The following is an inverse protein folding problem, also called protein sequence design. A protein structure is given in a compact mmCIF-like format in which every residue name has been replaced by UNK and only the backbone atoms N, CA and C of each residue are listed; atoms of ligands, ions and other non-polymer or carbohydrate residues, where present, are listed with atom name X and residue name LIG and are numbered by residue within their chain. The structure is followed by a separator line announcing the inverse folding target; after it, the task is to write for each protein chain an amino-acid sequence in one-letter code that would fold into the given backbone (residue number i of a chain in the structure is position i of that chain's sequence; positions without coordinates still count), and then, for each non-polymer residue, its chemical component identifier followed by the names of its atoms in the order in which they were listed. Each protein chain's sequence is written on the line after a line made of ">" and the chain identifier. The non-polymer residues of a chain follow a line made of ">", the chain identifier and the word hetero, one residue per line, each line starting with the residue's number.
data_IF_217264641864
#
_entry.id   IF_217264641864
#
_cell.length_a   1.000
_cell.length_b   1.000
_cell.length_c   1.000
_cell.angle_alpha   90.00
_cell.angle_beta   90.00
_cell.angle_gamma   90.00
#
_symmetry.space_group_name_H-M   'P 1'
#
loop_
_entity.id
_entity.type
_entity.pdbx_description
1 polymer ?
#
# COMPACT_ATOMS: atom_id res chain seq x y z
N UNK A 1 27.30 18.27 19.39
CA UNK A 1 26.47 17.26 18.59
C UNK A 1 25.08 17.34 18.38
N UNK A 2 24.11 17.60 19.29
CA UNK A 2 22.81 17.51 19.27
C UNK A 2 22.25 18.92 18.69
N UNK A 3 23.00 19.80 18.13
CA UNK A 3 22.49 20.70 17.14
C UNK A 3 22.54 20.04 15.64
N UNK A 4 23.46 19.74 15.72
CA UNK A 4 23.54 19.12 13.49
C UNK A 4 22.34 18.04 13.64
N UNK A 5 21.81 17.29 14.24
CA UNK A 5 20.70 16.34 14.02
C UNK A 5 19.32 17.25 14.03
N UNK A 6 19.06 18.48 14.59
CA UNK A 6 18.03 19.53 14.72
C UNK A 6 17.99 20.02 13.37
N UNK A 7 19.00 20.15 11.93
CA UNK A 7 19.35 21.17 11.31
C UNK A 7 18.89 20.34 9.56
N UNK A 8 19.22 18.89 9.91
CA UNK A 8 18.79 17.97 8.39
C UNK A 8 17.36 18.05 8.15
N UNK A 9 17.26 18.41 6.71
CA UNK A 9 16.25 18.34 5.89
C UNK A 9 15.38 17.41 5.92
N UNK A 10 16.37 16.23 5.86
CA UNK A 10 15.69 14.87 5.87
C UNK A 10 14.60 14.29 7.07
N UNK A 11 14.95 14.73 8.19
CA UNK A 11 14.28 14.90 9.50
C UNK A 11 12.95 15.88 9.70
N UNK A 12 13.16 16.83 8.79
CA UNK A 12 12.62 17.61 8.59
C UNK A 12 10.85 17.64 9.12
N UNK A 13 10.20 16.93 8.35
CA UNK A 13 8.96 16.40 8.11
C UNK A 13 8.64 14.79 8.49
N UNK A 14 7.29 14.14 8.71
CA UNK A 14 7.39 12.61 8.57
C UNK A 14 8.00 12.17 7.32
N UNK A 15 6.76 12.48 6.28
CA UNK A 15 6.98 12.23 5.08
C UNK A 15 8.58 11.51 4.65
N UNK A 16 9.16 12.49 4.86
CA UNK A 16 10.30 11.86 4.29
C UNK A 16 11.58 11.06 4.66
N UNK A 17 11.64 10.38 5.48
CA UNK A 17 12.70 9.32 6.15
C UNK A 17 11.22 8.28 5.96
N UNK A 18 10.79 8.13 6.00
CA UNK A 18 9.36 6.86 5.57
C UNK A 18 9.52 6.97 4.68
N UNK A 19 8.79 7.71 3.45
CA UNK A 19 9.31 7.17 1.80
C UNK A 19 10.32 7.06 1.93
N UNK A 20 11.75 7.28 1.64
CA UNK A 20 13.23 6.95 1.58
C UNK A 20 12.96 5.35 1.83
N UNK A 21 12.66 4.97 3.37
CA UNK A 21 12.76 3.61 3.73
C UNK A 21 11.53 2.80 3.28
N UNK A 22 10.32 3.41 2.91
CA UNK A 22 9.84 2.52 2.28
C UNK A 22 10.19 2.20 0.61
N UNK A 23 10.49 2.52 -0.33
CA UNK A 23 11.63 3.07 -1.52
C UNK A 23 12.45 1.81 -1.33
N UNK A 24 13.12 2.05 -0.07
CA UNK A 24 14.50 0.87 -0.09
C UNK A 24 13.95 -0.52 0.10
N UNK A 25 12.73 -0.88 0.87
CA UNK A 25 12.18 -1.85 1.40
C UNK A 25 11.32 -2.48 0.20
N UNK A 26 10.76 -1.57 -0.87
CA UNK A 26 10.23 -1.65 -1.77
C UNK A 26 11.81 -2.14 -2.73
N UNK A 27 12.31 -2.02 -2.93
CA UNK A 27 13.26 -2.66 -4.10
C UNK A 27 14.39 -4.19 -3.05
N UNK A 28 14.76 -3.67 -2.22
CA UNK A 28 15.48 -4.75 -1.75
C UNK A 28 14.82 -6.23 -1.24
N UNK A 29 13.53 -5.38 -0.49
CA UNK A 29 12.80 -6.81 -0.14
C UNK A 29 12.29 -7.79 -1.44
N UNK A 30 12.00 -7.10 -2.51
CA UNK A 30 11.42 -7.84 -3.29
C UNK A 30 12.42 -8.18 -4.32
N UNK A 31 13.70 -7.65 -4.19
CA UNK A 31 15.12 -8.65 -4.56
C UNK A 31 14.94 -9.84 -4.40
N UNK A 32 15.59 -9.53 -3.15
CA UNK A 32 15.57 -11.16 -1.82
C UNK A 32 14.35 -12.29 -2.30
N UNK A 33 13.10 -11.85 -2.29
CA UNK A 33 12.19 -13.11 -2.62
C UNK A 33 11.86 -13.54 -3.77
N UNK A 34 12.61 -12.66 -4.86
CA UNK A 34 12.61 -13.04 -6.31
C UNK A 34 13.32 -13.77 -6.43
N UNK A 35 14.94 -13.77 -5.74
CA UNK A 35 15.87 -14.59 -5.89
C UNK A 35 15.76 -15.93 -5.12
N UNK A 36 15.24 -15.64 -3.56
CA UNK A 36 14.98 -16.84 -3.21
C UNK A 36 13.55 -18.28 -3.83
N UNK A 37 12.84 -17.40 -4.64
CA UNK A 37 11.91 -17.52 -4.85
C UNK A 37 12.07 -18.57 -6.16
N UNK A 38 13.41 -18.29 -6.78
CA UNK A 38 13.89 -18.96 -7.68
C UNK A 38 14.84 -20.10 -7.56
N UNK A 39 14.99 -20.17 -5.38
CA UNK A 39 15.78 -21.06 -5.33
C UNK A 39 17.28 -20.45 -5.71
N UNK A 40 17.56 -19.71 -5.95
CA UNK A 40 19.13 -18.93 -5.47
C UNK A 40 19.66 -19.13 -4.53
N UNK A 41 19.71 -19.21 -3.71
CA UNK A 41 19.47 -18.67 -1.73
C UNK A 41 18.54 -19.28 -1.35
N UNK A 42 19.04 -19.93 0.02
CA UNK A 42 17.94 -19.95 1.21
C UNK A 42 18.14 -19.08 2.17
N UNK A 43 16.49 -19.04 2.15
CA UNK A 43 16.00 -18.30 3.45
C UNK A 43 15.55 -18.13 4.94
N UNK A 44 15.82 -18.36 5.87
CA UNK A 44 14.78 -18.34 7.06
C UNK A 44 13.91 -18.60 7.23
N UNK A 45 12.85 -17.86 6.68
CA UNK A 45 11.53 -17.60 6.48
C UNK A 45 11.19 -18.25 5.24
N UNK A 46 9.45 -18.34 5.27
CA UNK A 46 8.78 -18.70 4.16
C UNK A 46 9.00 -17.29 3.24
N UNK A 47 8.99 -18.08 1.84
CA UNK A 47 9.39 -17.26 0.83
C UNK A 47 7.94 -16.33 0.81
N UNK A 48 6.90 -16.59 0.42
CA UNK A 48 5.19 -16.32 0.28
C UNK A 48 5.09 -15.55 1.66
N UNK A 49 5.35 -16.05 2.63
CA UNK A 49 5.62 -15.30 3.94
C UNK A 49 6.24 -13.68 3.92
N UNK A 50 7.38 -13.90 3.69
CA UNK A 50 8.69 -12.95 3.78
C UNK A 50 7.89 -11.50 2.45
N UNK A 51 7.25 -12.08 1.10
CA UNK A 51 6.87 -11.28 0.03
C UNK A 51 6.09 -10.08 0.48
N UNK A 52 4.88 -10.91 1.42
CA UNK A 52 3.76 -10.21 1.63
C UNK A 52 3.97 -9.38 2.83
N UNK A 53 4.73 -10.34 3.91
CA UNK A 53 4.80 -9.32 5.05
C UNK A 53 6.00 -7.89 4.67
N UNK A 54 6.66 -8.49 3.94
CA UNK A 54 7.50 -7.15 3.38
C UNK A 54 7.07 -6.04 2.84
N UNK A 55 6.43 -6.02 2.02
CA UNK A 55 5.77 -4.96 1.52
C UNK A 55 4.37 -4.56 2.18
N UNK A 56 3.65 -5.25 3.22
CA UNK A 56 2.73 -4.77 3.94
C UNK A 56 3.26 -4.01 5.24
N UNK A 57 4.03 -4.59 5.87
CA UNK A 57 4.61 -3.79 6.83
C UNK A 57 5.59 -2.99 6.43
N UNK A 58 7.12 -3.67 5.60
CA UNK A 58 8.12 -2.74 5.61
C UNK A 58 7.73 -1.58 4.35
N UNK A 59 7.38 -1.61 3.16
CA UNK A 59 7.38 -0.76 2.45
C UNK A 59 5.48 0.25 2.45
N UNK A 60 4.43 -0.37 2.56
CA UNK A 60 2.86 0.59 2.89
C UNK A 60 2.84 0.77 4.26
N UNK A 61 3.07 0.13 5.29
CA UNK A 61 3.24 0.61 6.46
C UNK A 61 4.05 1.77 6.74
N UNK A 62 5.03 2.01 6.49
CA UNK A 62 6.90 2.98 6.05
C UNK A 62 5.55 4.63 5.31
N UNK A 63 5.12 4.25 4.35
CA UNK A 63 4.72 5.24 3.14
C UNK A 63 3.36 5.25 4.28
N UNK A 64 2.52 4.91 4.60
CA UNK A 64 0.99 5.32 5.60
C UNK A 64 1.26 5.94 6.34
N UNK A 65 2.46 5.88 7.36
CA UNK A 65 2.90 6.51 8.70
C UNK A 65 3.97 7.79 8.12
N UNK A 66 4.19 7.61 7.41
CA UNK A 66 4.85 8.83 6.75
C UNK A 66 3.94 9.95 6.59
N UNK A 67 2.79 9.71 5.44
CA UNK A 67 1.92 10.44 5.07
C UNK A 67 0.84 10.46 6.13
N UNK A 68 0.47 9.25 7.02
CA UNK A 68 -0.81 10.43 7.81
C UNK A 68 -0.29 11.02 8.99
N UNK A 69 0.90 10.92 9.58
CA UNK A 69 1.99 11.88 10.49
C UNK A 69 1.34 13.43 9.78
N UNK A 70 1.62 13.13 8.32
CA UNK A 70 1.79 14.74 7.78
C UNK A 70 0.71 14.98 7.92
N UNK A 71 -0.53 14.54 7.46
CA UNK A 71 -2.14 14.73 6.68
C UNK A 71 -2.92 14.98 8.24
N UNK A 72 -2.87 13.30 9.01
CA UNK A 72 -3.73 13.26 9.91
C UNK A 72 -3.90 14.34 10.72
N UNK A 73 -3.03 14.96 11.09
CA UNK A 73 -3.23 16.05 12.22
C UNK A 73 -3.75 17.49 11.50
N UNK A 74 -3.98 17.84 10.12
CA UNK A 74 -4.21 18.69 9.47
C UNK A 74 -6.45 18.54 9.22
N UNK A 75 -6.57 16.92 9.10
CA UNK A 75 -7.71 16.45 9.05
C UNK A 75 -8.83 16.58 10.45
N UNK A 76 -7.94 16.28 11.81
CA UNK A 76 -8.72 16.35 12.73
C UNK A 76 -8.44 17.82 13.44
N UNK A 77 -7.64 18.93 12.63
CA UNK A 77 -7.46 20.30 13.33
C UNK A 77 -6.33 20.35 14.39
N UNK A 78 -5.41 19.49 14.71
CA UNK A 78 -4.91 19.18 15.55
C UNK A 78 -3.26 19.90 15.53
N UNK A 79 -2.54 19.61 16.48
CA UNK A 79 -1.15 20.71 16.15
C UNK A 79 -0.55 19.30 15.25
N UNK A 80 0.76 19.55 14.58
CA UNK A 80 1.76 18.31 13.78
C UNK A 80 2.00 17.66 14.74
N UNK A 81 2.46 16.31 14.36
CA UNK A 81 3.45 15.44 15.33
C UNK A 81 4.76 15.89 15.20
N UNK A 82 5.05 15.75 16.78
CA UNK A 82 6.09 16.29 17.52
C UNK A 82 7.49 15.52 16.60
N UNK A 83 8.62 16.24 15.85
CA UNK A 83 9.87 15.60 15.33
C UNK A 83 10.53 14.57 15.95
N UNK A 84 10.84 14.58 18.01
CA UNK A 84 11.23 13.69 18.37
C UNK A 84 10.06 12.58 18.01
N UNK A 85 8.69 12.02 18.25
CA UNK A 85 8.01 11.54 18.42
C UNK A 85 8.29 10.59 16.95
N UNK A 86 8.52 11.03 16.07
CA UNK A 86 8.05 10.11 14.08
C UNK A 86 9.30 10.13 14.23
N UNK A 87 10.71 10.82 14.80
CA UNK A 87 11.83 10.39 14.44
C UNK A 87 12.40 8.98 15.02
N UNK A 88 11.59 8.64 16.17
CA UNK A 88 11.94 7.55 16.77
C UNK A 88 11.06 6.16 16.53
N UNK A 89 9.85 6.55 15.77
CA UNK A 89 9.23 5.19 14.99
C UNK A 89 10.20 5.27 13.88
N UNK A 90 10.57 5.79 13.31
CA UNK A 90 11.49 6.09 12.02
C UNK A 90 13.15 5.18 12.41
N UNK A 91 13.36 5.23 13.50
CA UNK A 91 14.95 4.64 13.58
C UNK A 91 14.12 3.25 14.51
N UNK A 92 12.73 3.21 15.10
CA UNK A 92 12.54 1.79 15.08
C UNK A 92 11.79 0.88 13.79
N UNK A 93 11.47 1.98 12.63
CA UNK A 93 11.22 0.94 11.64
C UNK A 93 12.64 0.50 10.78
N UNK A 94 13.34 1.54 10.81
CA UNK A 94 15.30 1.21 10.00
C UNK A 94 15.46 0.09 10.99
N UNK A 95 15.61 -0.11 12.29
CA UNK A 95 16.26 -0.96 13.27
C UNK A 95 15.64 -2.53 13.02
N UNK A 96 14.02 -2.59 13.15
CA UNK A 96 13.63 -3.39 12.30
C UNK A 96 13.77 -4.07 10.70
N UNK A 97 13.79 -3.07 10.04
CA UNK A 97 14.31 -3.47 8.55
C UNK A 97 15.33 -3.93 8.59
N UNK A 98 17.10 -3.61 9.08
CA UNK A 98 18.09 -3.95 9.24
C UNK A 98 18.07 -5.37 9.87
N UNK A 99 17.41 -5.92 11.45
CA UNK A 99 17.33 -6.60 12.12
C UNK A 99 16.85 -7.60 11.23
N UNK A 100 15.62 -7.59 10.33
CA UNK A 100 15.07 -8.73 9.57
C UNK A 100 15.63 -9.29 8.66
N UNK A 101 16.54 -7.81 7.08
CA UNK A 101 17.65 -8.18 6.82
C UNK A 101 18.71 -9.09 7.01
N UNK A 102 19.09 -9.12 8.35
CA UNK A 102 20.40 -9.83 8.79
C UNK A 102 19.39 -11.40 9.39
N UNK A 103 18.14 -11.06 10.11
CA UNK A 103 17.50 -12.10 10.25
C UNK A 103 17.26 -13.29 8.86
N UNK A 104 16.84 -12.66 7.88
CA UNK A 104 16.58 -13.53 7.06
C UNK A 104 17.79 -14.57 6.07
N UNK A 105 19.15 -14.13 6.85
CA UNK A 105 20.03 -14.89 5.89
C UNK A 105 20.58 -15.67 7.26
N UNK A 106 20.58 -15.45 8.38
CA UNK A 106 20.98 -15.79 9.38
C UNK A 106 20.31 -17.03 10.91
N UNK A 107 19.34 -16.12 11.15
CA UNK A 107 18.30 -17.09 12.26
C UNK A 107 16.77 -16.15 12.02
N UNK A 108 16.10 -17.12 12.43
CA UNK A 108 14.16 -17.04 12.39
C UNK A 108 14.37 -15.75 13.77
N UNK A 109 15.62 -16.02 14.76
CA UNK A 109 15.33 -15.67 15.95
C UNK A 109 15.15 -13.66 16.10
N UNK A 110 16.10 -13.93 15.30
CA UNK A 110 16.31 -12.01 14.69
C UNK A 110 15.04 -11.67 13.61
N UNK A 111 14.73 -12.56 12.95
CA UNK A 111 13.18 -12.36 12.13
C UNK A 111 11.96 -11.91 13.62
N UNK A 112 12.07 -13.11 14.21
CA UNK A 112 11.10 -12.72 15.51
C UNK A 112 11.17 -11.53 15.86
N UNK A 113 12.14 -10.82 16.49
CA UNK A 113 12.63 -9.70 17.19
C UNK A 113 12.63 -8.38 16.22
N UNK A 114 12.72 -8.57 15.10
CA UNK A 114 12.60 -7.48 14.06
C UNK A 114 11.21 -7.33 13.95
N UNK A 115 10.36 -8.28 13.83
CA UNK A 115 8.52 -8.37 13.27
C UNK A 115 8.21 -8.00 14.83
N UNK A 116 8.39 -8.15 15.68
CA UNK A 116 8.31 -7.17 16.77
C UNK A 116 8.27 -6.02 17.16
N UNK A 117 9.86 -5.29 16.66
CA UNK A 117 9.89 -3.87 16.83
C UNK A 117 9.19 -3.11 16.04
N UNK A 118 9.16 -3.72 14.95
CA UNK A 118 8.38 -3.46 13.80
C UNK A 118 6.90 -3.05 14.03
N UNK A 119 6.13 -4.32 15.21
CA UNK A 119 4.76 -4.11 15.60
C UNK A 119 4.80 -3.58 16.69
N UNK A 120 5.92 -2.99 17.48
CA UNK A 120 5.38 -2.43 18.28
C UNK A 120 5.40 -0.43 17.63
N UNK A 121 6.63 -0.30 17.01
CA UNK A 121 6.75 1.05 15.78
C UNK A 121 5.16 1.30 15.42
N UNK A 122 4.34 0.30 15.18
CA UNK A 122 3.35 0.80 14.31
C UNK A 122 2.06 1.08 15.53
N UNK A 123 2.26 0.14 16.68
CA UNK A 123 1.08 0.37 17.77
C UNK A 123 1.66 1.55 18.13
N UNK A 124 2.19 1.97 18.72
CA UNK A 124 2.63 3.43 19.04
C UNK A 124 2.41 4.40 17.60
N UNK A 125 2.53 3.97 16.44
CA UNK A 125 1.73 5.21 15.41
C UNK A 125 0.59 5.50 15.39
N UNK A 126 -0.21 3.91 15.67
CA UNK A 126 -1.89 4.11 15.78
C UNK A 126 -2.27 4.49 17.04
N UNK A 127 -1.74 4.51 18.18
CA UNK A 127 -2.02 4.91 19.18
C UNK A 127 -2.16 6.45 19.00
N UNK A 128 -0.37 7.65 18.84
CA UNK A 128 -0.68 8.51 18.26
C UNK A 128 -1.82 9.13 17.12
N UNK A 129 -2.28 8.18 16.51
CA UNK A 129 -3.22 8.76 15.71
C UNK A 129 -4.43 8.77 16.65
N UNK A 130 -4.54 7.72 17.24
CA UNK A 130 -6.26 7.92 18.55
C UNK A 130 -5.49 8.83 18.99
N UNK A 131 -4.77 9.70 19.10
CA UNK A 131 -5.21 10.96 19.70
C UNK A 131 -5.58 12.06 19.56
N UNK A 132 -4.03 12.35 18.13
CA UNK A 132 -4.63 13.20 17.23
C UNK A 132 -6.37 13.02 17.06
N UNK A 133 -7.25 11.89 16.44
CA UNK A 133 -8.55 12.15 16.44
C UNK A 133 -9.54 12.33 17.52
N UNK A 134 -8.67 11.92 18.72
CA UNK A 134 -9.59 12.11 19.71
C UNK A 134 -9.31 13.75 20.55
N UNK A 135 -8.61 14.51 20.52
CA UNK A 135 -7.97 15.45 20.45
C UNK A 135 -8.75 16.65 19.61
N UNK A 136 -8.89 16.22 18.02
CA UNK A 136 -8.63 16.74 16.95
C UNK A 136 -10.26 17.56 16.94
N UNK A 137 -10.14 19.12 16.45
CA UNK A 137 -11.33 20.07 16.76
C UNK A 137 -12.01 19.96 15.55
N UNK A 138 -12.07 19.23 14.38
CA UNK A 138 -12.77 19.37 12.94
C UNK A 138 -14.36 18.81 13.52
N UNK A 139 -15.54 19.29 13.23
CA UNK A 139 -16.78 19.02 13.02
C UNK A 139 -17.06 17.95 12.47
N UNK A 140 -16.67 17.25 11.55
CA UNK A 140 -16.39 15.79 10.65
C UNK A 140 -15.50 14.92 10.89
N UNK A 141 -14.95 13.84 11.48
CA UNK A 141 -14.11 12.96 11.57
C UNK A 141 -14.61 11.52 11.15
N UNK A 142 -15.47 11.83 10.21
CA UNK A 142 -16.09 10.10 9.52
C UNK A 142 -15.22 9.75 8.96
N UNK A 143 -13.87 10.45 7.94
CA UNK A 143 -12.74 9.91 7.30
C UNK A 143 -11.75 9.82 8.22
N UNK A 144 -11.58 10.27 9.12
CA UNK A 144 -10.63 10.06 10.36
C UNK A 144 -10.92 8.78 10.89
N UNK A 145 -11.88 8.47 11.83
CA UNK A 145 -13.00 6.93 11.86
C UNK A 145 -12.27 6.03 11.36
N UNK A 146 -12.50 5.31 9.81
CA UNK A 146 -12.47 4.92 8.79
C UNK A 146 -10.97 4.51 8.70
N UNK A 147 -9.84 5.83 8.57
CA UNK A 147 -8.75 5.63 8.51
C UNK A 147 -8.09 4.48 9.69
N UNK A 148 -8.83 4.87 10.85
CA UNK A 148 -8.05 4.41 12.21
C UNK A 148 -8.73 2.97 12.08
N UNK A 149 -9.75 2.71 11.88
CA UNK A 149 -10.53 1.45 11.58
C UNK A 149 -9.28 0.59 10.60
N UNK A 150 -8.97 1.37 9.65
CA UNK A 150 -8.17 0.59 9.09
C UNK A 150 -6.44 0.04 9.37
N UNK A 151 -6.39 1.17 10.46
CA UNK A 151 -5.06 0.94 11.13
C UNK A 151 -5.36 0.06 11.89
N UNK A 152 -6.23 -0.32 12.84
CA UNK A 152 -6.51 -1.46 13.60
C UNK A 152 -6.43 -2.97 13.40
N UNK A 153 -7.02 -2.73 12.13
CA UNK A 153 -7.03 -4.10 11.20
C UNK A 153 -5.40 -4.36 10.29
N UNK A 154 -4.38 -3.30 10.86
CA UNK A 154 -3.22 -3.09 10.08
C UNK A 154 -2.28 -4.18 11.26
N UNK A 155 -2.91 -3.99 13.07
CA UNK A 155 -2.36 -4.22 14.37
C UNK A 155 -2.97 -5.52 14.59
N UNK A 156 -3.93 -5.55 13.89
CA UNK A 156 -4.38 -7.70 14.07
C UNK A 156 -3.78 -8.52 13.04
N UNK A 157 -3.51 -7.86 11.49
CA UNK A 157 -3.16 -8.58 10.26
C UNK A 157 -1.98 -8.98 10.84
N UNK A 158 -0.84 -7.27 11.73
CA UNK A 158 0.59 -7.54 11.71
C UNK A 158 0.61 -9.41 13.18
N UNK A 159 -0.23 -8.79 13.56
CA UNK A 159 -0.27 -9.86 14.92
C UNK A 159 -0.45 -11.17 14.42
N UNK A 160 -1.30 -11.22 13.26
CA UNK A 160 -1.41 -12.79 13.17
C UNK A 160 -0.22 -13.09 11.82
N UNK A 161 0.63 -12.35 11.31
CA UNK A 161 1.71 -12.75 11.28
C UNK A 161 3.01 -13.01 11.65
N UNK A 162 3.01 -12.30 13.02
CA UNK A 162 3.75 -13.03 13.71
C UNK A 162 3.43 -14.27 14.10
N UNK A 163 1.94 -14.40 14.60
CA UNK A 163 1.65 -15.51 14.89
C UNK A 163 2.19 -17.01 14.19
N UNK A 164 1.77 -16.76 13.06
CA UNK A 164 1.59 -17.55 11.83
C UNK A 164 3.51 -17.88 11.70
N UNK A 165 4.61 -16.77 12.00
CA UNK A 165 5.48 -17.76 12.06
C UNK A 165 6.20 -17.82 12.94
N UNK A 166 6.17 -17.81 14.03
CA UNK A 166 6.27 -17.95 15.51
C UNK A 166 5.82 -19.12 15.86
N UNK A 167 4.46 -19.84 16.02
CA UNK A 167 3.54 -21.23 15.44
C UNK A 167 3.93 -21.66 14.83
N UNK A 168 4.58 -21.64 13.44
CA UNK A 168 4.51 -22.43 12.53
C UNK A 168 3.03 -22.70 11.54
N UNK A 169 1.87 -21.96 12.25
CA UNK A 169 0.52 -22.25 11.83
C UNK A 169 0.32 -21.21 10.47
N UNK A 170 0.74 -22.14 9.82
CA UNK A 170 0.95 -21.79 7.84
C UNK A 170 -0.80 -21.78 7.53
N UNK A 171 -1.82 -22.29 8.44
CA UNK A 171 -2.90 -22.75 8.00
C UNK A 171 -3.76 -20.91 8.48
N UNK A 172 -3.04 -20.24 9.34
CA UNK A 172 -3.52 -19.08 9.83
C UNK A 172 -3.00 -18.06 8.06
N UNK A 173 -2.35 -18.06 7.51
CA UNK A 173 -1.54 -17.45 6.66
C UNK A 173 -2.60 -16.99 5.49
N UNK A 174 -3.45 -17.58 5.44
CA UNK A 174 -4.56 -16.72 4.20
C UNK A 174 -5.17 -16.03 4.76
N UNK A 175 -6.31 -15.93 5.95
CA UNK A 175 -6.74 -14.99 7.22
C UNK A 175 -5.44 -13.39 7.21
N UNK A 176 -4.54 -13.98 7.97
CA UNK A 176 -3.46 -12.66 7.89
C UNK A 176 -3.41 -12.16 6.89
N UNK A 177 -3.06 -12.50 5.48
CA UNK A 177 -3.35 -11.99 3.90
C UNK A 177 -4.42 -11.17 4.18
N UNK A 178 -5.51 -11.63 3.93
CA UNK A 178 -6.61 -10.93 3.23
C UNK A 178 -7.04 -10.05 4.66
N UNK A 179 -6.74 -9.98 5.70
CA UNK A 179 -7.02 -9.16 7.43
C UNK A 179 -6.34 -7.95 6.21
N UNK A 180 -4.91 -7.87 6.00
CA UNK A 180 -3.81 -7.11 6.16
C UNK A 180 -3.90 -6.61 4.71
N UNK A 181 -4.58 -7.36 3.93
CA UNK A 181 -4.67 -6.53 2.14
C UNK A 181 -5.76 -6.21 2.27
N UNK A 182 -7.23 -6.69 2.68
CA UNK A 182 -7.99 -5.87 2.24
C UNK A 182 -9.00 -4.77 3.67
N UNK A 183 -9.10 -5.04 4.69
CA UNK A 183 -8.86 -4.67 5.85
C UNK A 183 -8.17 -3.00 6.46
N UNK A 184 -6.86 -3.75 5.70
CA UNK A 184 -6.27 -2.73 6.62
C UNK A 184 -5.10 -1.82 5.44
N UNK A 185 -4.50 -2.34 3.53
CA UNK A 185 -4.35 -1.59 3.09
C UNK A 185 -4.95 -1.24 2.21
N UNK A 186 -6.00 -1.57 1.42
CA UNK A 186 -6.54 -1.52 0.35
C UNK A 186 -7.83 -0.42 1.03
N UNK A 187 -8.40 -1.29 2.26
CA UNK A 187 -9.26 -0.04 2.97
C UNK A 187 -8.84 1.82 3.34
N UNK A 188 -7.35 1.42 4.06
CA UNK A 188 -6.49 2.64 4.55
C UNK A 188 -6.79 3.30 3.12
N UNK A 189 -5.96 2.86 2.07
CA UNK A 189 -5.88 3.60 0.84
C UNK A 189 -6.57 3.80 0.37
N UNK A 190 -8.10 3.23 -0.07
CA UNK A 190 -9.66 3.67 -0.35
C UNK A 190 -9.82 5.03 0.92
N UNK A 191 -9.85 4.79 1.94
CA UNK A 191 -10.74 5.61 2.90
C UNK A 191 -9.94 7.21 2.95
N UNK A 192 -8.47 7.11 2.82
CA UNK A 192 -7.62 8.11 2.31
C UNK A 192 -8.25 9.54 0.62
N UNK A 193 -7.64 7.94 0.36
CA UNK A 193 -8.50 8.43 -1.80
C UNK A 193 -9.84 8.94 -1.91
N UNK A 194 -10.75 8.04 -1.23
CA UNK A 194 -12.42 8.84 -1.26
C UNK A 194 -12.37 10.43 -0.96
N UNK A 195 -11.60 10.67 0.05
CA UNK A 195 -11.38 11.67 0.96
C UNK A 195 -10.70 12.83 -0.23
N UNK A 196 -9.75 12.91 -0.64
CA UNK A 196 -8.06 13.31 -1.15
C UNK A 196 -8.63 13.90 -2.51
N UNK A 197 -8.93 12.87 -3.41
CA UNK A 197 -9.21 12.95 -4.54
C UNK A 197 -10.03 13.63 -5.11
N UNK A 198 -11.01 13.19 -4.55
CA UNK A 198 -12.99 14.56 -5.04
C UNK A 198 -11.80 16.07 -4.99
N UNK A 199 -11.48 16.34 -3.51
CA UNK A 199 -11.30 17.03 -3.26
C UNK A 199 -9.77 17.89 -4.13
N UNK A 200 -9.39 17.53 -4.11
CA UNK A 200 -7.75 17.51 -5.32
C UNK A 200 -8.15 17.99 -7.22
N UNK A 201 -9.35 17.40 -7.42
CA UNK A 201 -10.11 17.32 -8.91
C UNK A 201 -11.20 18.82 -9.01
N UNK A 202 -11.36 19.35 -7.57
CA UNK A 202 -12.61 20.39 -7.55
C UNK A 202 -13.86 19.74 -7.97
N UNK A 203 -14.11 17.95 -7.92
CA UNK A 203 -15.32 17.61 -7.84
C UNK A 203 -16.03 18.06 -6.48
N UNK A 204 -17.35 18.78 -7.30
CA UNK A 204 -18.72 18.79 -6.00
C UNK A 204 -19.78 17.81 -6.07
N UNK A 205 -19.57 16.23 -6.48
CA UNK A 205 -20.45 15.43 -6.54
C UNK A 205 -20.46 15.11 -5.49
N UNK A 206 -21.86 15.25 -4.85
CA UNK A 206 -22.03 14.35 -3.49
C UNK A 206 -22.34 12.80 -3.42
N UNK A 207 -21.54 12.94 -1.92
CA UNK A 207 -21.13 11.45 -2.22
C UNK A 207 -22.50 10.40 -1.43
N UNK A 208 -22.85 9.31 -1.83
CA UNK A 208 -23.25 8.57 -0.96
C UNK A 208 -23.06 8.48 0.65
N UNK A 209 -24.11 8.89 1.77
CA UNK A 209 -23.40 9.00 3.01
C UNK A 209 -23.39 7.64 3.50
N UNK A 210 -23.74 6.05 2.94
CA UNK A 210 -23.56 5.27 3.53
C UNK A 210 -22.17 4.31 2.30
N UNK A 211 -21.86 5.40 1.41
CA UNK A 211 -20.61 4.49 0.62
C UNK A 211 -19.37 3.97 1.27
N UNK A 212 -18.79 4.61 2.03
CA UNK A 212 -17.31 3.90 2.96
C UNK A 212 -17.68 3.26 3.83
N UNK A 213 -18.54 2.91 4.46
CA UNK A 213 -19.79 2.18 5.61
C UNK A 213 -19.76 1.01 5.05
N UNK A 214 -20.43 0.65 3.58
CA UNK A 214 -20.78 -0.36 2.66
C UNK A 214 -19.88 -1.23 2.14
N UNK A 215 -18.88 0.31 1.73
CA UNK A 215 -17.50 -0.71 1.42
C UNK A 215 -16.92 -1.83 2.35
N UNK A 216 -16.70 -1.07 3.52
CA UNK A 216 -16.20 -1.67 4.14
C UNK A 216 -16.49 -2.34 4.75
N UNK A 217 -18.02 -3.55 4.60
CA UNK A 217 -19.09 -4.37 5.14
C UNK A 217 -18.32 -5.11 4.02
N UNK A 218 -18.56 -4.94 2.86
CA UNK A 218 -18.12 -5.28 1.74
C UNK A 218 -16.73 -5.98 1.87
N UNK A 219 -15.25 -5.54 2.18
CA UNK A 219 -14.22 -5.72 2.35
C UNK A 219 -13.99 -6.68 3.58
N UNK A 220 -15.02 -6.87 4.43
CA UNK A 220 -15.23 -8.01 5.81
C UNK A 220 -15.63 -9.09 5.17
N UNK A 221 -16.75 -9.42 4.31
CA UNK A 221 -17.44 -10.58 3.73
C UNK A 221 -16.31 -10.77 2.89
N UNK A 222 -15.45 -9.97 2.08
CA UNK A 222 -14.33 -10.55 1.42
C UNK A 222 -13.53 -11.00 1.92
N UNK A 223 -12.56 -10.36 3.10
CA UNK A 223 -11.84 -11.05 4.08
C UNK A 223 -11.77 -12.43 4.33
N UNK A 224 -13.38 -12.72 4.59
CA UNK A 224 -13.57 -13.52 5.64
C UNK A 224 -13.88 -14.85 4.36
N UNK A 225 -14.88 -14.63 3.37
CA UNK A 225 -15.10 -15.86 2.81
C UNK A 225 -13.95 -16.26 1.69
N UNK A 226 -12.74 -15.18 1.20
CA UNK A 226 -11.24 -15.80 0.63
C UNK A 226 -11.11 -16.25 1.67
N UNK A 227 -11.12 -16.09 3.13
CA UNK A 227 -9.99 -16.91 4.58
C UNK A 227 -10.38 -18.14 4.38
N UNK A 228 -11.73 -18.54 4.26
CA UNK A 228 -12.20 -19.43 4.33
C UNK A 228 -12.81 -20.74 3.04
N UNK A 229 -12.12 -19.92 2.31
CA UNK A 229 -12.26 -20.54 0.72
C UNK A 229 -13.30 -20.51 -0.03
N UNK A 230 -14.99 -19.87 0.27
CA UNK A 230 -16.28 -20.01 -0.06
C UNK A 230 -15.75 -18.77 -1.28
N UNK A 231 -15.64 -19.31 -2.63
CA UNK A 231 -15.48 -19.04 -4.02
C UNK A 231 -16.69 -18.16 -4.30
N UNK A 232 -18.17 -18.49 -4.46
CA UNK A 232 -19.41 -18.40 -4.71
C UNK A 232 -19.31 -17.28 -4.18
N UNK A 233 -19.42 -17.25 -2.58
CA UNK A 233 -19.83 -16.33 -2.18
C UNK A 233 -18.66 -14.76 -2.22
N UNK A 234 -17.50 -15.02 -2.45
CA UNK A 234 -16.52 -14.46 -2.80
C UNK A 234 -17.03 -13.25 -4.25
N UNK A 235 -17.19 -14.38 -5.17
CA UNK A 235 -17.44 -13.63 -6.57
C UNK A 235 -18.44 -12.70 -6.36
N UNK A 236 -19.56 -13.24 -5.37
CA UNK A 236 -20.69 -12.39 -5.48
C UNK A 236 -20.41 -11.06 -4.69
N UNK A 237 -19.58 -10.99 -3.92
CA UNK A 237 -19.17 -9.53 -2.88
C UNK A 237 -18.36 -8.74 -3.82
N UNK A 238 -17.27 -9.60 -4.66
CA UNK A 238 -16.62 -8.86 -5.99
C UNK A 238 -17.16 -8.27 -7.08
N UNK A 239 -18.68 -9.09 -7.49
CA UNK A 239 -19.95 -8.14 -8.20
C UNK A 239 -20.19 -6.94 -7.67
N UNK A 240 -20.54 -6.82 -6.55
CA UNK A 240 -21.22 -6.14 -5.77
C UNK A 240 -20.39 -4.80 -5.74
N UNK A 241 -19.11 -5.18 -5.49
CA UNK A 241 -17.83 -3.97 -5.13
C UNK A 241 -17.89 -3.86 -6.35
N UNK A 242 -17.78 -4.22 -7.46
CA UNK A 242 -17.34 -3.91 -8.53
C UNK A 242 -18.17 -2.55 -9.19
N UNK A 243 -19.68 -2.89 -9.12
CA UNK A 243 -20.86 -2.27 -9.76
C UNK A 243 -21.12 -1.17 -8.74
N UNK A 244 -21.13 -1.56 -7.38
CA UNK A 244 -21.31 -0.36 -6.70
C UNK A 244 -19.93 1.18 -6.57
N UNK A 245 -18.57 0.81 -6.46
CA UNK A 245 -17.90 1.27 -6.44
C UNK A 245 -17.90 1.94 -8.03
N UNK A 246 -17.83 1.02 -9.02
CA UNK A 246 -17.69 1.76 -10.61
C UNK A 246 -19.22 2.67 -10.65
N UNK A 247 -20.88 2.50 -10.32
CA UNK A 247 -21.53 3.82 -9.87
C UNK A 247 -21.61 4.60 -9.14
N UNK A 248 -20.43 4.48 -7.81
CA UNK A 248 -20.48 5.77 -7.36
C UNK A 248 -19.12 7.08 -8.49
N UNK A 249 -18.29 6.27 -8.73
CA UNK A 249 -16.55 6.46 -9.55
C UNK A 249 -17.42 7.37 -10.53
N UNK A 250 -18.20 7.29 -11.04
CA UNK A 250 -19.17 7.30 -12.46
C UNK A 250 -19.95 8.99 -12.18
N UNK A 251 -20.43 8.70 -10.95
CA UNK A 251 -20.91 10.32 -10.08
C UNK A 251 -20.09 10.93 -10.08
N UNK A 252 -18.81 10.76 -9.19
CA UNK A 252 -17.94 12.29 -8.87
C UNK A 252 -17.54 12.87 -10.34
N UNK A 253 -17.78 12.41 -11.55
CA UNK A 253 -17.23 13.59 -12.65
C UNK A 253 -15.76 13.39 -12.64
N UNK A 254 -15.40 12.63 -12.68
CA UNK A 254 -13.49 12.40 -12.52
C UNK A 254 -13.48 12.07 -14.28
N UNK A 255 -12.45 13.22 -14.90
CA UNK A 255 -12.01 13.07 -16.55
C UNK A 255 -10.75 12.36 -15.97
N UNK A 256 -10.29 11.30 -15.99
CA UNK A 256 -8.93 10.86 -16.14
C UNK A 256 -8.28 11.64 -17.58
N UNK A 257 -8.63 11.45 -18.96
CA UNK A 257 -7.72 11.21 -19.94
C UNK A 257 -8.03 13.32 -20.00
N UNK A 258 -8.39 14.16 -19.95
CA UNK A 258 -8.47 15.43 -19.83
C UNK A 258 -7.80 15.87 -18.16
N UNK A 259 -7.88 15.65 -17.43
CA UNK A 259 -7.00 15.55 -16.28
C UNK A 259 -5.55 16.29 -16.51
N UNK A 260 -4.59 16.57 -15.82
CA UNK A 260 -3.26 17.31 -15.51
C UNK A 260 -2.96 15.46 -15.03
N UNK A 261 -1.33 15.52 -15.73
CA UNK A 261 -0.71 14.11 -15.33
C UNK A 261 -1.32 13.79 -13.79
N UNK A 262 -1.14 14.64 -13.23
CA UNK A 262 -1.26 14.59 -11.27
C UNK A 262 -1.97 14.13 -10.82
N UNK A 263 -3.39 14.26 -11.64
CA UNK A 263 -4.57 14.36 -10.95
C UNK A 263 -5.13 12.49 -11.48
N UNK A 264 -4.82 12.48 -12.96
CA UNK A 264 -5.65 11.02 -13.92
C UNK A 264 -4.97 10.50 -12.97
N UNK A 265 -3.45 10.07 -12.47
CA UNK A 265 -3.37 8.53 -12.21
C UNK A 265 -3.93 8.69 -10.55
N UNK A 266 -4.60 9.80 -10.47
CA UNK A 266 -4.94 9.51 -8.83
C UNK A 266 -6.76 8.57 -9.40
N UNK A 267 -7.22 9.23 -10.56
CA UNK A 267 -8.33 8.69 -10.77
C UNK A 267 -8.11 7.56 -11.21
N UNK A 268 -7.21 7.17 -11.88
CA UNK A 268 -7.12 5.96 -12.70
C UNK A 268 -6.95 5.03 -11.51
N UNK A 269 -6.26 5.35 -10.82
CA UNK A 269 -6.22 4.70 -9.19
C UNK A 269 -6.83 4.03 -8.79
N UNK A 270 -8.21 5.16 -8.30
CA UNK A 270 -9.81 4.84 -8.04
C UNK A 270 -9.89 4.23 -8.83
N UNK A 271 -9.98 3.75 -10.11
CA UNK A 271 -10.89 3.24 -11.10
C UNK A 271 -10.22 1.63 -11.19
N UNK A 272 -9.15 1.43 -10.67
CA UNK A 272 -8.52 0.43 -10.75
C UNK A 272 -9.29 -0.52 -9.87
N UNK A 273 -10.17 -0.14 -8.20
CA UNK A 273 -10.73 -0.60 -7.59
C UNK A 273 -11.96 -1.48 -8.21
N UNK A 274 -13.07 -0.87 -8.44
CA UNK A 274 -14.07 -1.83 -9.70
C UNK A 274 -13.50 -2.49 -10.95
N UNK A 275 -12.33 -2.19 -11.85
CA UNK A 275 -12.34 -3.19 -12.68
C UNK A 275 -11.23 -4.03 -11.93
N UNK A 276 -10.32 -4.04 -10.48
CA UNK A 276 -9.42 -5.71 -10.21
C UNK A 276 -11.01 -6.07 -9.23
N UNK A 277 -11.65 -5.37 -8.84
CA UNK A 277 -13.04 -6.85 -8.60
C UNK A 277 -14.45 -7.74 -9.88
N UNK A 278 -14.13 -6.28 -10.74
CA UNK A 278 -14.85 -7.24 -11.95
C UNK A 278 -13.52 -8.09 -12.20
N UNK A 279 -12.73 -8.32 -12.36
CA UNK A 279 -11.81 -8.88 -12.92
C UNK A 279 -11.47 -10.30 -11.86
N UNK A 280 -11.59 -9.73 -10.77
CA UNK A 280 -11.45 -10.68 -9.41
C UNK A 280 -13.15 -11.73 -9.23
N UNK A 281 -13.67 -11.43 -9.64
CA UNK A 281 -15.47 -12.24 -10.28
C UNK A 281 -14.78 -12.73 -11.32
N UNK A 282 -14.91 -12.73 -12.26
CA UNK A 282 -14.44 -13.16 -13.94
C UNK A 282 -13.54 -14.39 -13.13
N UNK A 283 -12.17 -14.40 -12.68
CA UNK A 283 -11.06 -15.25 -12.45
C UNK A 283 -12.23 -16.72 -11.54
N UNK A 284 -12.67 -16.04 -10.27
CA UNK A 284 -13.44 -16.68 -9.68
C UNK A 284 -14.28 -17.78 -10.03
N UNK A 285 -15.22 -17.12 -11.23
CA UNK A 285 -16.36 -18.01 -12.36
C UNK A 285 -15.47 -19.07 -13.35
N UNK A 286 -14.16 -18.42 -13.35
CA UNK A 286 -13.53 -19.40 -14.55
C UNK A 286 -13.21 -20.79 -13.04
N UNK A 287 -12.63 -20.24 -12.20
CA UNK A 287 -11.96 -21.39 -11.13
C UNK A 287 -13.61 -22.44 -11.16
N UNK A 288 -14.54 -21.88 -10.34
CA UNK A 288 -15.63 -22.50 -9.89
C UNK A 288 -16.21 -23.56 -11.36
N UNK A 289 -16.23 -22.54 -12.60
CA UNK A 289 -17.13 -23.26 -13.52
C UNK A 289 -16.50 -24.19 -15.06
N UNK A 290 -14.77 -24.00 -15.08
CA UNK A 290 -13.90 -23.90 -15.91
C UNK A 290 -12.43 -24.45 -15.61
N UNK A 291 -12.72 -24.80 -13.81
CA UNK A 291 -11.25 -25.25 -13.29
C UNK A 291 -10.00 -24.60 -14.24
N UNK A 292 -10.24 -23.05 -14.07
CA UNK A 292 -9.06 -22.75 -14.16
C UNK A 292 -8.89 -21.37 -13.40
N UNK A 293 -7.24 -21.48 -12.70
CA UNK A 293 -7.20 -20.47 -11.53
C UNK A 293 -6.16 -19.61 -12.06
N UNK A 294 -6.18 -18.15 -12.30
CA UNK A 294 -5.49 -17.36 -12.28
C UNK A 294 -4.91 -16.58 -11.46
N UNK A 295 -4.08 -17.52 -10.72
CA UNK A 295 -2.82 -17.20 -9.46
C UNK A 295 -2.59 -16.07 -9.41
N UNK A 296 -2.92 -15.39 -8.42
CA UNK A 296 -3.51 -14.22 -7.57
C UNK A 296 -3.56 -12.90 -8.43
N UNK A 297 -3.83 -13.63 -9.87
CA UNK A 297 -4.40 -11.98 -10.30
C UNK A 297 -4.94 -11.15 -9.82
N UNK A 298 -6.10 -11.17 -8.91
CA UNK A 298 -6.85 -10.09 -8.38
C UNK A 298 -6.35 -9.82 -7.30
N UNK A 299 -5.77 -9.80 -6.65
CA UNK A 299 -4.48 -9.57 -5.71
C UNK A 299 -3.52 -8.78 -6.05
N UNK A 300 -2.79 -9.17 -7.35
CA UNK A 300 -1.99 -8.23 -7.95
C UNK A 300 -2.75 -7.21 -8.83
N UNK A 301 -3.53 -7.10 -9.45
CA UNK A 301 -4.60 -5.77 -9.62
C UNK A 301 -5.02 -4.53 -8.67
N UNK A 302 -5.73 -5.20 -7.77
CA UNK A 302 -5.07 -4.33 -6.54
C UNK A 302 -4.20 -3.80 -5.85
N UNK A 303 -3.08 -4.85 -5.83
CA UNK A 303 -1.83 -4.05 -5.03
C UNK A 303 -0.57 -3.04 -5.94
N UNK A 304 -0.98 -3.52 -7.36
CA UNK A 304 -0.09 -3.13 -8.11
C UNK A 304 -0.61 -1.18 -9.17
N UNK A 305 -2.32 -1.94 -9.65
CA UNK A 305 -3.23 -1.03 -10.45
C UNK A 305 -3.90 -0.25 -9.20
N UNK A 306 -4.19 -0.19 -8.19
CA UNK A 306 -4.79 0.64 -7.31
C UNK A 306 -3.75 1.06 -6.49
N UNK A 307 -3.52 0.66 -5.04
CA UNK A 307 -2.27 0.62 -3.94
C UNK A 307 -1.31 1.39 -4.73
N UNK A 308 -0.33 0.74 -5.19
CA UNK A 308 0.98 1.07 -6.06
C UNK A 308 0.67 2.56 -6.80
N UNK A 309 -0.17 2.67 -7.38
CA UNK A 309 -1.11 3.80 -8.32
C UNK A 309 -0.89 5.29 -7.49
N UNK A 310 -1.50 4.86 -6.18
CA UNK A 310 -1.91 5.55 -5.42
C UNK A 310 -0.61 6.07 -4.37
N UNK A 311 -0.07 4.98 -4.01
CA UNK A 311 1.09 5.49 -3.64
C UNK A 311 2.19 6.44 -3.92
N UNK A 312 2.23 5.97 -5.45
CA UNK A 312 3.32 6.86 -6.22
C UNK A 312 2.98 8.12 -6.36
N UNK A 313 1.52 7.89 -7.32
CA UNK A 313 0.49 9.45 -7.07
C UNK A 313 0.85 10.31 -6.32
N UNK A 314 0.18 10.03 -4.70
CA UNK A 314 0.23 11.28 -3.45
C UNK A 314 1.39 11.16 -3.36
N UNK A 315 2.36 9.87 -3.22
CA UNK A 315 3.87 10.28 -2.63
C UNK A 315 4.91 11.80 -3.76
N UNK A 316 4.27 11.41 -4.61
CA UNK A 316 5.03 12.07 -5.46
C UNK A 316 4.03 13.92 -5.28
N UNK A 317 2.97 13.87 -5.35
CA UNK A 317 2.15 14.69 -4.95
C UNK A 317 2.87 15.92 -3.53
N UNK A 318 2.73 14.85 -2.10
CA UNK A 318 3.36 15.29 -1.28
C UNK A 318 4.70 15.97 -1.10
N UNK A 319 5.34 14.87 -1.93
CA UNK A 319 6.93 15.38 -1.87
C UNK A 319 6.93 16.79 -2.65
N UNK A 320 6.56 16.98 -3.69
CA UNK A 320 6.76 18.49 -4.63
C UNK A 320 5.99 19.53 -3.79
N UNK A 321 4.57 19.08 -2.85
CA UNK A 321 4.21 20.05 -2.23
C UNK A 321 4.82 20.65 -1.22
N UNK A 322 5.25 19.85 -0.44
CA UNK A 322 6.27 20.37 0.76
C UNK A 322 7.65 20.47 0.65
N UNK A 323 7.62 20.67 -0.36
CA UNK A 323 9.26 21.27 -0.79
C UNK A 323 9.05 22.68 -1.34
N UNK A 324 7.87 23.14 -1.15
CA UNK A 324 7.60 24.36 -2.08
C UNK A 324 7.90 24.56 -3.84
N UNK A 325 7.33 23.34 -4.10
CA UNK A 325 7.02 23.05 -5.49
C UNK A 325 5.81 22.79 -5.94
N UNK A 326 5.35 23.08 -7.14
CA UNK A 326 4.14 23.14 -7.54
C UNK A 326 3.70 21.42 -7.95
N UNK A 327 2.59 20.95 -7.40
CA UNK A 327 2.37 19.45 -7.69
C UNK A 327 1.73 19.45 -9.04
N UNK A 328 3.05 19.46 -9.89
CA UNK A 328 2.97 19.72 -11.62
C UNK A 328 3.94 18.22 -11.70
N UNK A 329 3.40 17.12 -12.52
CA UNK A 329 3.78 15.81 -13.19
C UNK A 329 4.68 16.54 -14.42
N UNK A 330 6.06 16.69 -14.53
CA UNK A 330 6.52 17.08 -16.30
C UNK A 330 6.56 15.51 -16.80
N UNK A 331 7.60 15.39 -17.55
CA UNK A 331 7.23 14.59 -18.76
C UNK A 331 8.12 12.97 -18.71
N UNK A 332 8.78 13.16 -17.72
CA UNK A 332 8.88 11.95 -17.08
C UNK A 332 8.34 11.11 -16.11
N UNK A 333 7.60 12.25 -15.05
CA UNK A 333 7.03 11.53 -14.26
C UNK A 333 5.32 11.24 -14.65
N UNK A 334 5.19 12.22 -15.88
CA UNK A 334 3.82 11.35 -16.62
C UNK A 334 4.03 9.53 -16.85
N UNK A 335 5.71 9.63 -17.64
CA UNK A 335 6.03 8.36 -18.16
C UNK A 335 6.14 7.63 -17.10
N UNK A 336 6.58 7.93 -15.85
CA UNK A 336 6.64 7.33 -14.90
C UNK A 336 4.95 6.60 -14.42
N UNK A 337 4.08 7.36 -14.41
CA UNK A 337 2.63 6.85 -14.41
C UNK A 337 2.30 5.68 -15.29
N UNK A 338 2.72 6.29 -16.61
CA UNK A 338 2.73 4.93 -17.47
C UNK A 338 3.14 3.93 -17.31
N UNK A 339 4.20 3.45 -16.89
CA UNK A 339 4.97 2.70 -16.36
C UNK A 339 4.07 2.02 -15.68
N UNK A 340 3.59 2.30 -14.47
CA UNK A 340 3.01 1.39 -13.13
C UNK A 340 2.01 0.86 -13.98
N UNK A 341 1.33 1.08 -15.21
CA UNK A 341 0.53 0.34 -15.81
C UNK A 341 1.11 -0.74 -16.64
N UNK A 342 1.88 -0.22 -17.39
CA UNK A 342 3.16 -1.51 -18.01
C UNK A 342 3.27 -2.26 -16.53
N UNK A 343 3.57 -1.80 -15.52
CA UNK A 343 3.80 -2.99 -14.39
C UNK A 343 2.75 -3.98 -14.15
N UNK A 344 1.52 -3.16 -13.87
CA UNK A 344 0.14 -4.39 -14.21
C UNK A 344 -0.26 -5.03 -14.81
N UNK A 345 0.49 -4.73 -16.36
CA UNK A 345 0.00 -5.50 -17.19
C UNK A 345 0.54 -7.00 -17.48
N UNK A 346 2.08 -6.66 -17.39
CA UNK A 346 3.39 -7.44 -17.28
C UNK A 346 2.77 -8.68 -16.43
N UNK A 347 2.31 -7.88 -15.01
CA UNK A 347 2.34 -8.44 -14.10
C UNK A 347 0.53 -9.75 -13.74
N UNK A 348 -0.24 -8.71 -14.54
CA UNK A 348 -1.54 -9.41 -15.45
C UNK A 348 -1.02 -10.91 -16.06
N UNK A 349 -0.59 -10.52 -17.28
CA UNK A 349 0.19 -11.01 -18.39
C UNK A 349 0.71 -12.48 -17.77
N UNK A 350 1.47 -12.33 -16.41
CA UNK A 350 2.49 -13.53 -15.63
C UNK A 350 1.06 -14.45 -15.07
N UNK A 351 0.06 -14.07 -14.44
CA UNK A 351 -1.44 -14.91 -13.76
C UNK A 351 -1.62 -15.75 -15.45
N UNK A 352 -2.18 -14.99 -16.10
CA UNK A 352 -3.01 -15.84 -17.07
C UNK A 352 -1.66 -16.73 -18.23
N UNK A 353 -0.49 -16.33 -18.25
CA UNK A 353 0.51 -17.47 -18.62
C UNK A 353 0.25 -18.64 -17.51
N UNK A 354 0.26 -18.41 -16.38
CA UNK A 354 0.11 -19.70 -15.56
C UNK A 354 -1.38 -20.37 -15.89
N UNK A 355 -2.68 -19.83 -15.85
CA UNK A 355 -3.30 -20.10 -16.10
C UNK A 355 -3.94 -21.01 -16.90
N UNK A 356 -3.31 -20.54 -18.33
CA UNK A 356 -3.25 -21.10 -19.67
C UNK A 356 -2.02 -22.06 -20.01
N UNK A 357 -1.45 -22.34 -18.91
CA UNK A 357 -0.15 -23.31 -18.72
C UNK A 357 1.25 -22.92 -20.23
N UNK A 358 1.32 -21.44 -20.43
CA UNK A 358 2.04 -21.06 -22.08
C UNK A 358 3.55 -21.76 -21.80
N UNK A 359 4.03 -21.62 -20.51
CA UNK A 359 5.23 -22.12 -20.24
C UNK A 359 6.54 -21.12 -20.24
N UNK A 360 5.92 -19.68 -20.31
CA UNK A 360 6.85 -18.87 -20.36
C UNK A 360 7.11 -17.94 -19.18
N UNK A 361 8.40 -18.50 -18.28
CA UNK A 361 9.37 -18.63 -17.13
C UNK A 361 9.39 -16.99 -17.02
N UNK A 362 10.23 -16.80 -18.41
CA UNK A 362 10.46 -14.96 -18.61
C UNK A 362 9.97 -14.12 -17.69
N UNK A 363 8.34 -13.88 -17.56
CA UNK A 363 7.25 -13.04 -17.77
C UNK A 363 7.50 -12.79 -16.07
N UNK A 364 8.03 -13.57 -15.19
CA UNK A 364 8.20 -13.69 -13.80
C UNK A 364 8.87 -12.66 -13.65
N UNK A 365 10.41 -12.55 -14.23
CA UNK A 365 11.34 -12.02 -14.39
C UNK A 365 10.79 -10.48 -14.41
N UNK A 366 10.90 -10.43 -15.56
CA UNK A 366 9.99 -9.32 -16.54
C UNK A 366 8.76 -8.57 -15.08
N UNK A 367 7.94 -9.23 -14.84
CA UNK A 367 7.54 -8.43 -14.09
C UNK A 367 7.84 -8.24 -12.78
N UNK A 368 8.93 -8.51 -12.06
CA UNK A 368 9.48 -8.48 -10.64
C UNK A 368 10.40 -7.51 -11.42
N UNK A 369 11.36 -7.35 -11.99
CA UNK A 369 12.54 -6.56 -12.55
C UNK A 369 11.49 -5.37 -12.79
N UNK A 370 10.64 -5.04 -13.51
CA UNK A 370 9.87 -3.86 -13.95
C UNK A 370 9.25 -3.37 -12.64
N UNK A 371 9.04 -4.27 -11.13
CA UNK A 371 8.08 -3.39 -10.07
C UNK A 371 9.54 -2.89 -9.54
N UNK A 372 10.69 -3.38 -8.89
CA UNK A 372 11.99 -2.82 -8.91
C UNK A 372 12.42 -1.91 -9.92
N UNK A 373 12.53 -1.35 -10.93
CA UNK A 373 12.49 -0.07 -11.41
C UNK A 373 11.98 0.69 -11.34
N UNK A 374 10.94 0.37 -11.23
CA UNK A 374 9.66 1.53 -10.84
C UNK A 374 10.22 2.23 -9.53
N UNK A 375 10.18 1.20 -8.46
CA UNK A 375 10.38 2.17 -7.50
C UNK A 375 12.09 2.96 -7.17
N UNK A 376 12.69 2.22 -8.50
CA UNK A 376 14.20 2.83 -8.59
C UNK A 376 14.43 4.85 -9.05
N UNK A 377 13.48 4.15 -10.46
CA UNK A 377 13.29 5.62 -11.26
C UNK A 377 12.22 6.79 -10.22
N UNK A 378 11.43 6.04 -9.94
CA UNK A 378 10.81 7.01 -8.51
C UNK A 378 11.81 7.59 -7.68
N UNK A 379 12.46 6.88 -6.94
CA UNK A 379 13.70 6.98 -6.02
C UNK A 379 14.50 8.19 -6.45
N UNK A 380 15.23 7.64 -7.85
CA UNK A 380 16.01 8.65 -8.65
C UNK A 380 15.69 10.04 -8.84
N UNK A 381 14.44 9.87 -8.94
CA UNK A 381 13.96 11.20 -9.49
C UNK A 381 13.62 12.44 -8.03
N UNK A 382 12.67 11.51 -7.19
CA UNK A 382 12.58 12.06 -5.81
C UNK A 382 13.37 11.82 -4.43
N UNK A 383 14.16 11.36 -4.15
CA UNK A 383 15.24 11.26 -3.37
C UNK A 383 15.88 12.19 -2.76
N UNK A 384 16.10 13.20 -3.96
CA UNK A 384 17.04 14.34 -3.90
C UNK A 384 16.23 15.39 -2.99
N UNK A 385 14.82 15.49 -3.61
CA UNK A 385 13.84 16.05 -3.16
C UNK A 385 13.60 15.67 -1.39
N UNK A 386 13.23 14.72 -0.91
CA UNK A 386 13.62 14.29 0.12
C UNK A 386 14.43 14.42 1.23
N UNK A 387 15.73 14.05 0.54
CA UNK A 387 16.84 13.51 1.65
C UNK A 387 17.18 15.75 1.92
N UNK A 388 17.55 16.13 0.54
CA UNK A 388 18.37 17.50 0.76
C UNK A 388 17.06 18.73 0.63
N UNK A 389 16.07 18.52 0.10
CA UNK A 389 14.73 19.45 -0.26
C UNK A 389 15.46 20.03 -1.78
N UNK A 390 16.07 19.41 -2.74
CA UNK A 390 16.71 20.12 -4.07
C UNK A 390 15.39 20.35 -4.94
N UNK A 391 15.22 21.37 -5.59
CA UNK A 391 13.93 21.23 -6.55
C UNK A 391 14.29 20.49 -7.76
N UNK A 392 13.00 19.64 -7.98
CA UNK A 392 13.01 18.90 -9.69
C UNK A 392 13.31 19.42 -10.21
N UNK A 393 14.50 19.37 -11.20
CA UNK A 393 14.95 19.65 -12.70
C UNK A 393 14.53 19.35 -13.70
#
# INVERSE_FOLDING_TARGET
>A
MKSRLQESYFLSQPHQPFFILGIFNAVVMMLIFGLAYKGLFTIEINSTLLHVYSLAFLLFNNVFTGFLFTTFPRFNQTNVVPRKFYTNIFYANLAGTLLLLLGIFTSKHFISLAMLILFAAQLMSVVKLYSIYKEGRATDKSDSFWILTAEYFGLAGHLLFILTHELQLYTLLPTAVNITFYLYLIFLAFSVGQRMIPFFSHSWAQKDKNFVKLVFVLFILKSVFASVGFKLEEMLVDIVLALYMLKEFLRWDFHPLQSPPILWVLHLALFWLPTAFGISAMSLAAELFLDTSFYFLNIHLLAIGFLTTVLIGFGTRVTLGHSGQPPHADRFTTNLFLFIQFVVFMRALFSINIAFGWGVNTLFDAALFMWILLFLLWGARYAKVLIFGYKVK
#
